data_IF_036859117585
#
_entry.id   IF_036859117585
#
_cell.length_a   1.000
_cell.length_b   1.000
_cell.length_c   1.000
_cell.angle_alpha   90.00
_cell.angle_beta   90.00
_cell.angle_gamma   90.00
#
_symmetry.space_group_name_H-M   'P 1'
#
loop_
_entity.id
_entity.type
_entity.pdbx_description
1 polymer ?
#
# COMPACT_ATOMS: atom_id res chain seq x y z
N UNK A 1 -6.02 -4.01 8.46
CA UNK A 1 -4.97 -5.11 8.76
C UNK A 1 -6.61 -5.53 8.42
N UNK A 2 -6.10 -7.13 7.82
CA UNK A 2 -6.98 -7.97 7.36
C UNK A 2 -7.66 -8.71 8.74
N UNK A 3 -8.82 -9.49 8.35
CA UNK A 3 -9.51 -10.30 9.47
C UNK A 3 -9.23 -12.08 9.60
N UNK A 4 -7.84 -12.07 8.64
CA UNK A 4 -7.57 -13.40 8.45
C UNK A 4 -6.12 -14.36 9.41
N UNK A 5 -5.97 -13.20 10.20
CA UNK A 5 -5.14 -13.41 11.34
C UNK A 5 -3.36 -13.67 10.78
N UNK A 6 -3.55 -13.04 9.86
CA UNK A 6 -2.61 -13.70 8.96
C UNK A 6 -0.99 -12.64 9.78
N UNK A 7 -1.48 -11.15 10.35
CA UNK A 7 -0.70 -10.81 11.23
C UNK A 7 -1.37 -9.70 12.49
N UNK A 8 -0.65 -9.61 13.46
CA UNK A 8 -0.63 -9.30 14.99
C UNK A 8 -1.31 -8.02 15.58
N UNK A 9 -2.18 -7.80 16.43
CA UNK A 9 -2.85 -6.46 16.58
C UNK A 9 -1.59 -5.66 17.26
N UNK A 10 -0.71 -6.47 17.87
CA UNK A 10 0.45 -5.68 18.93
C UNK A 10 1.61 -5.49 18.16
N UNK A 11 1.69 -5.91 16.80
CA UNK A 11 2.32 -5.78 15.80
C UNK A 11 2.01 -3.94 15.46
N UNK A 12 0.74 -3.74 15.32
CA UNK A 12 0.41 -1.82 15.41
C UNK A 12 1.44 -1.23 16.15
N UNK A 13 1.65 -1.52 17.46
CA UNK A 13 2.52 -1.03 18.31
C UNK A 13 3.98 -0.46 17.90
N UNK A 14 4.33 -1.19 16.93
CA UNK A 14 5.49 -0.91 16.38
C UNK A 14 5.38 0.30 15.00
N UNK A 15 4.43 0.26 14.75
CA UNK A 15 4.11 0.93 13.55
C UNK A 15 3.57 2.53 13.87
N UNK A 16 3.37 2.51 15.07
CA UNK A 16 2.71 3.91 15.64
C UNK A 16 3.88 4.12 16.20
N UNK A 17 5.21 3.96 16.79
CA UNK A 17 6.26 4.62 17.26
C UNK A 17 6.51 5.76 15.87
N UNK A 18 6.66 5.46 14.62
CA UNK A 18 7.10 6.38 13.70
C UNK A 18 5.87 6.87 12.86
N UNK A 19 4.94 7.17 13.35
CA UNK A 19 3.51 7.67 12.95
C UNK A 19 3.90 9.12 12.83
N UNK A 20 4.63 9.82 13.84
CA UNK A 20 4.82 10.97 14.08
C UNK A 20 5.77 12.00 12.91
N UNK A 21 6.46 10.99 12.43
CA UNK A 21 8.08 11.36 11.21
C UNK A 21 7.00 10.66 10.28
N UNK A 22 6.47 10.16 9.60
CA UNK A 22 6.01 9.19 8.56
C UNK A 22 4.68 9.51 8.54
N UNK A 23 3.88 9.65 7.32
CA UNK A 23 2.11 9.73 6.96
C UNK A 23 1.72 8.50 7.00
N UNK A 24 2.91 7.37 5.95
CA UNK A 24 2.20 6.32 6.34
C UNK A 24 2.95 5.51 6.76
N UNK A 25 2.82 4.59 7.36
CA UNK A 25 4.06 3.25 8.21
C UNK A 25 3.37 2.18 7.76
N UNK A 26 3.90 1.11 7.14
CA UNK A 26 3.64 -0.25 6.62
C UNK A 26 4.41 -1.07 7.32
N UNK A 27 3.81 -2.39 7.22
CA UNK A 27 4.62 -3.84 7.33
C UNK A 27 5.12 -4.00 6.42
N UNK A 28 6.64 -5.03 6.12
CA UNK A 28 7.23 -5.76 5.46
C UNK A 28 6.94 -7.31 5.92
N UNK A 29 6.65 -8.14 5.13
CA UNK A 29 6.06 -9.69 5.77
C UNK A 29 7.17 -10.15 5.90
N UNK A 30 7.93 -10.12 7.23
CA UNK A 30 9.41 -11.26 7.30
C UNK A 30 9.06 -12.71 7.34
N UNK A 31 10.22 -13.49 6.47
CA UNK A 31 9.91 -15.27 6.52
C UNK A 31 8.46 -15.65 6.04
N UNK A 32 8.47 -15.14 4.73
CA UNK A 32 6.96 -15.80 3.89
C UNK A 32 7.46 -17.10 3.87
N UNK A 33 6.32 -17.66 4.64
CA UNK A 33 6.73 -19.38 3.44
C UNK A 33 5.79 -19.76 2.79
N UNK A 34 5.51 -18.87 1.94
CA UNK A 34 4.89 -19.79 0.84
C UNK A 34 5.89 -20.30 -0.28
N UNK A 35 5.17 -21.04 -1.53
CA UNK A 35 5.33 -22.02 -2.61
C UNK A 35 6.52 -20.80 -3.20
N UNK A 36 7.67 -21.94 -3.76
CA UNK A 36 8.50 -21.29 -4.54
C UNK A 36 7.85 -20.27 -6.05
N UNK A 37 7.08 -20.58 -6.15
CA UNK A 37 6.47 -20.53 -7.39
C UNK A 37 5.57 -18.82 -7.35
N UNK A 38 4.86 -19.20 -6.14
CA UNK A 38 3.77 -17.52 -5.46
C UNK A 38 4.95 -16.83 -5.37
N UNK A 39 6.45 -17.12 -5.11
CA UNK A 39 7.35 -16.04 -4.12
C UNK A 39 7.77 -15.67 -5.28
N UNK A 40 7.84 -15.97 -6.79
CA UNK A 40 8.57 -15.51 -8.06
C UNK A 40 7.61 -14.75 -8.48
N UNK A 41 6.84 -14.90 -9.16
CA UNK A 41 5.14 -14.34 -9.17
C UNK A 41 4.91 -13.11 -8.60
N UNK A 42 5.11 -13.36 -7.50
CA UNK A 42 4.99 -12.08 -6.53
C UNK A 42 6.25 -11.13 -6.83
N UNK A 43 7.40 -11.80 -6.78
CA UNK A 43 8.88 -10.94 -7.21
C UNK A 43 8.54 -10.18 -8.24
N UNK A 44 7.64 -10.85 -8.94
CA UNK A 44 7.84 -10.50 -10.81
C UNK A 44 6.51 -8.86 -10.86
N UNK A 45 5.60 -9.21 -10.44
CA UNK A 45 4.62 -8.28 -10.21
C UNK A 45 4.88 -7.25 -9.52
N UNK A 46 5.51 -7.66 -8.25
CA UNK A 46 5.99 -6.50 -7.44
C UNK A 46 7.44 -5.48 -7.74
N UNK A 47 8.25 -6.30 -8.95
CA UNK A 47 9.16 -5.58 -9.86
C UNK A 47 8.79 -4.59 -10.67
N UNK A 48 7.45 -5.31 -11.51
CA UNK A 48 6.88 -4.60 -12.47
C UNK A 48 6.38 -3.07 -12.17
N UNK A 49 5.45 -3.54 -11.09
CA UNK A 49 4.69 -2.36 -10.10
C UNK A 49 5.67 -1.21 -9.43
N UNK A 50 6.76 -1.87 -8.94
CA UNK A 50 8.05 -0.66 -8.46
C UNK A 50 8.54 0.26 -9.92
N UNK A 51 8.38 -0.37 -10.84
CA UNK A 51 9.26 0.12 -11.92
C UNK A 51 8.56 1.32 -12.13
N UNK A 52 7.12 0.76 -12.10
CA UNK A 52 5.97 1.97 -12.84
C UNK A 52 5.69 2.68 -11.76
N UNK A 53 5.52 2.45 -10.16
CA UNK A 53 5.22 3.48 -9.95
C UNK A 53 6.27 4.42 -8.98
N UNK A 54 7.53 3.65 -9.15
CA UNK A 54 8.90 4.69 -8.44
C UNK A 54 8.56 4.98 -7.07
N UNK A 55 7.78 4.36 -6.13
CA UNK A 55 7.18 4.09 -4.94
C UNK A 55 8.48 3.64 -3.88
N UNK A 56 9.12 2.80 -4.19
CA UNK A 56 10.42 2.32 -3.31
C UNK A 56 9.43 1.20 -2.75
N UNK A 57 8.34 0.77 -2.67
CA UNK A 57 7.84 -0.46 -1.55
C UNK A 57 8.13 -1.34 -1.95
N UNK A 58 8.47 -2.29 -0.56
CA UNK A 58 8.83 -3.71 -1.21
C UNK A 58 7.72 -4.93 -1.30
N UNK A 59 7.00 -4.93 -0.24
CA UNK A 59 5.67 -5.24 -0.30
C UNK A 59 4.18 -4.70 0.35
N UNK A 60 3.62 -4.33 -1.09
CA UNK A 60 2.53 -3.57 -0.72
C UNK A 60 1.17 -4.36 -0.44
N UNK A 61 1.19 -5.94 -0.59
CA UNK A 61 0.45 -6.78 -0.45
C UNK A 61 0.26 -6.82 1.35
N UNK A 62 1.13 -6.53 2.43
CA UNK A 62 1.06 -6.47 3.87
C UNK A 62 -0.27 -5.50 4.23
N UNK A 63 -1.27 -6.08 4.65
CA UNK A 63 -2.14 -5.89 5.46
C UNK A 63 -2.49 -4.55 6.26
N UNK A 64 -1.18 -4.90 6.84
CA UNK A 64 -0.95 -4.09 8.11
C UNK A 64 -0.25 -2.86 7.54
N UNK A 65 -0.77 -1.64 7.78
CA UNK A 65 -0.51 -0.09 7.35
C UNK A 65 -1.16 1.12 8.33
N UNK A 66 -0.47 1.98 8.98
CA UNK A 66 -1.24 3.09 9.53
C UNK A 66 -0.93 4.18 8.65
N UNK A 67 -1.79 5.03 8.49
CA UNK A 67 -1.93 6.33 7.13
C UNK A 67 -2.46 7.26 8.57
N UNK A 68 -2.00 8.75 8.38
CA UNK A 68 -2.47 9.78 8.75
C UNK A 68 -4.00 9.99 8.00
N UNK A 69 -5.34 10.21 8.27
CA UNK A 69 -6.44 10.59 8.14
C UNK A 69 -6.26 11.89 7.35
N UNK A 70 -5.83 12.73 7.01
CA UNK A 70 -5.73 14.11 6.52
C UNK A 70 -5.01 13.21 4.91
N UNK A 71 -4.35 12.67 5.41
CA UNK A 71 -3.88 12.03 3.51
C UNK A 71 -4.74 10.89 3.14
N UNK A 72 -5.06 9.96 3.76
CA UNK A 72 -6.30 8.90 3.75
C UNK A 72 -7.54 9.53 2.88
N UNK A 73 -8.31 10.93 3.28
CA UNK A 73 -9.54 11.51 2.95
C UNK A 73 -9.10 11.78 1.23
N UNK A 74 -7.94 12.45 0.82
CA UNK A 74 -7.21 12.44 -0.37
C UNK A 74 -6.81 11.67 -0.86
N UNK A 75 -7.05 10.67 -1.02
CA UNK A 75 -6.85 9.71 -2.13
C UNK A 75 -7.63 8.88 -2.79
N UNK A 76 -7.82 9.17 -4.44
CA UNK A 76 -8.93 8.40 -5.16
C UNK A 76 -9.39 7.73 -5.47
N UNK A 77 -10.19 7.39 -4.88
CA UNK A 77 -11.31 5.99 -4.68
C UNK A 77 -11.02 4.82 -5.99
N UNK A 78 -10.52 4.30 -6.60
CA UNK A 78 -10.92 2.85 -7.38
C UNK A 78 -10.98 1.48 -6.96
N UNK A 79 -11.13 0.38 -8.19
CA UNK A 79 -11.06 -1.00 -7.34
C UNK A 79 -9.73 -1.54 -7.48
N UNK A 80 -9.06 -1.64 -6.12
CA UNK A 80 -7.56 -2.60 -6.44
C UNK A 80 -6.57 -1.13 -5.87
N UNK A 81 -6.97 -0.05 -5.73
CA UNK A 81 -6.07 1.27 -5.37
C UNK A 81 -5.09 0.16 -4.35
N UNK A 82 -6.11 -0.04 -3.42
CA UNK A 82 -5.23 -1.17 -2.08
C UNK A 82 -3.93 -1.59 -2.67
N UNK A 83 -3.11 -1.55 -4.01
CA UNK A 83 -2.35 -2.23 -3.95
C UNK A 83 -1.29 -0.75 -4.79
N UNK A 84 -1.65 0.32 -5.08
CA UNK A 84 -0.68 1.44 -5.03
C UNK A 84 -1.06 2.56 -4.19
N UNK A 85 -1.83 1.82 -2.62
CA UNK A 85 -1.90 2.97 -1.66
C UNK A 85 -0.24 3.87 -1.09
N UNK A 86 0.63 3.14 -1.50
CA UNK A 86 2.14 4.13 -0.72
C UNK A 86 2.23 4.82 -2.27
N UNK A 87 1.75 4.23 -3.01
CA UNK A 87 2.26 5.28 -4.43
C UNK A 87 1.28 6.65 -4.42
N UNK A 88 0.14 6.78 -3.94
CA UNK A 88 -0.93 7.40 -4.18
C UNK A 88 -0.67 8.26 -3.10
N UNK A 89 -0.06 7.98 -2.16
CA UNK A 89 0.34 8.58 -1.08
C UNK A 89 1.61 9.82 -1.56
N UNK A 90 2.19 9.29 -1.57
CA UNK A 90 3.41 9.73 -2.30
C UNK A 90 3.74 10.56 -2.93
N UNK A 91 2.33 10.74 -3.82
CA UNK A 91 1.34 11.82 -4.73
C UNK A 91 1.12 13.11 -4.19
N UNK A 92 1.41 13.07 -2.64
CA UNK A 92 0.86 14.31 -1.31
C UNK A 92 1.89 14.35 -1.14
N UNK A 93 3.19 14.45 -1.85
CA UNK A 93 4.62 14.79 -0.86
C UNK A 93 4.47 14.00 0.33
N UNK A 94 3.78 13.11 0.64
CA UNK A 94 4.55 12.10 2.19
C UNK A 94 5.54 11.22 2.33
N UNK A 95 6.26 11.41 3.48
CA UNK A 95 7.16 10.03 3.88
C UNK A 95 6.45 8.51 4.23
N UNK A 96 7.14 8.02 3.35
CA UNK A 96 6.63 6.24 3.97
C UNK A 96 8.13 5.69 4.44
N UNK A 97 7.64 4.92 5.54
CA UNK A 97 8.45 3.65 6.12
C UNK A 97 7.89 2.66 6.45
N UNK A 98 8.54 1.72 6.20
CA UNK A 98 8.25 0.24 6.04
C UNK A 98 8.97 -0.31 6.70
N UNK A 99 8.24 -1.46 7.74
CA UNK A 99 8.82 -2.24 9.36
C UNK A 99 8.72 -3.18 8.95
N UNK A 100 9.76 -4.23 8.84
CA UNK A 100 9.17 -6.33 9.47
C UNK A 100 8.31 -6.12 10.66
N UNK A 101 7.65 -6.92 10.10
CA UNK A 101 6.46 -7.36 10.71
C UNK A 101 6.29 -8.91 11.00
N UNK A 102 5.74 -9.57 11.52
CA UNK A 102 5.57 -10.90 11.86
C UNK A 102 4.47 -11.23 11.00
N UNK A 103 4.85 -12.15 9.88
CA UNK A 103 3.61 -13.12 9.35
C UNK A 103 3.30 -14.18 9.45
N UNK A 104 2.34 -14.84 9.76
CA UNK A 104 1.56 -16.19 9.88
C UNK A 104 0.82 -16.70 8.80
N UNK A 105 0.99 -18.17 8.94
CA UNK A 105 0.20 -18.97 7.81
C UNK A 105 -1.21 -18.46 8.20
N UNK A 106 -2.30 -18.81 7.03
CA UNK A 106 -3.61 -18.34 7.30
C UNK A 106 -4.32 -19.91 7.95
N UNK A 107 -5.01 -19.48 9.17
CA UNK A 107 -5.78 -19.97 9.74
C UNK A 107 -6.91 -20.55 9.27
N UNK A 108 -7.37 -19.52 8.51
CA UNK A 108 -9.35 -19.88 8.08
C UNK A 108 -9.50 -19.38 6.52
N UNK A 109 -10.23 -20.23 5.43
CA UNK A 109 -10.54 -19.55 4.60
C UNK A 109 -9.75 -20.32 3.13
N UNK A 110 -10.67 -19.69 1.90
CA UNK A 110 -9.95 -20.22 0.65
C UNK A 110 -9.29 -19.17 -0.54
N UNK A 111 -8.62 -18.98 -1.14
CA UNK A 111 -8.27 -17.81 -1.98
C UNK A 111 -9.04 -17.77 -3.52
N UNK A 112 -10.71 -17.02 -3.42
CA UNK A 112 -11.29 -16.75 -4.16
C UNK A 112 -10.54 -16.33 -5.33
N UNK A 113 -9.38 -16.07 -5.49
CA UNK A 113 -8.95 -14.84 -6.73
C UNK A 113 -8.67 -15.77 -7.68
N UNK A 114 -8.64 -15.83 -9.22
CA UNK A 114 -8.84 -16.60 -10.67
C UNK A 114 -6.96 -15.49 -10.84
N UNK A 115 -6.33 -16.11 -11.07
CA UNK A 115 -4.66 -15.96 -12.22
C UNK A 115 -5.23 -14.52 -12.71
N UNK A 116 -6.29 -14.83 -13.64
CA UNK A 116 -6.74 -13.38 -14.52
C UNK A 116 -6.37 -12.02 -14.11
N UNK A 117 -7.39 -12.51 -13.20
CA UNK A 117 -7.77 -11.12 -12.50
C UNK A 117 -6.66 -10.28 -11.43
N UNK A 118 -5.58 -11.46 -11.11
CA UNK A 118 -5.06 -10.86 -9.96
C UNK A 118 -3.52 -10.25 -10.91
N UNK A 119 -3.76 -10.66 -12.15
CA UNK A 119 -2.12 -10.21 -13.45
C UNK A 119 -2.82 -8.80 -14.29
N UNK A 120 -3.74 -9.20 -14.98
CA UNK A 120 -4.36 -7.93 -16.02
C UNK A 120 -5.09 -6.85 -15.66
N UNK A 121 -5.58 -7.12 -14.09
CA UNK A 121 -6.13 -5.68 -13.92
C UNK A 121 -5.13 -4.69 -13.06
N UNK A 122 -4.20 -5.41 -12.31
CA UNK A 122 -3.10 -4.61 -11.40
C UNK A 122 -1.66 -4.29 -12.66
N UNK A 123 -1.54 -4.61 -13.58
CA UNK A 123 -1.24 -4.14 -14.74
C UNK A 123 -1.11 -3.12 -15.43
N UNK A 124 -2.94 -3.57 -16.12
CA UNK A 124 -3.98 -1.78 -16.50
C UNK A 124 -3.57 -0.83 -15.29
N UNK A 125 -3.86 -1.21 -13.84
CA UNK A 125 -3.85 -0.10 -13.32
C UNK A 125 -2.51 0.49 -13.14
N UNK A 126 -1.65 0.12 -12.97
CA UNK A 126 -0.08 0.64 -13.34
C UNK A 126 0.38 1.59 -14.41
N UNK A 127 -0.34 1.88 -15.56
CA UNK A 127 -0.83 2.58 -16.42
C UNK A 127 -1.64 3.95 -15.83
N UNK A 128 -2.27 3.36 -15.16
CA UNK A 128 -3.85 4.50 -14.85
C UNK A 128 -3.20 5.49 -14.14
N UNK A 129 -2.57 5.12 -12.86
CA UNK A 129 -1.21 5.30 -11.72
C UNK A 129 -0.56 5.81 -12.70
N UNK A 130 0.45 5.55 -13.32
CA UNK A 130 1.49 6.93 -14.69
C UNK A 130 0.70 7.82 -14.95
N UNK A 131 -0.85 8.07 -15.76
CA UNK A 131 -1.37 9.25 -16.65
C UNK A 131 -2.14 9.67 -15.20
N UNK A 132 -2.54 9.15 -14.05
CA UNK A 132 -2.66 10.07 -12.89
C UNK A 132 -1.47 10.97 -12.02
N UNK A 133 0.19 10.37 -12.22
CA UNK A 133 0.71 10.86 -11.59
C UNK A 133 1.02 12.44 -12.52
N UNK A 134 1.34 11.67 -13.76
CA UNK A 134 1.88 13.14 -14.51
C UNK A 134 0.93 14.56 -14.84
N UNK A 135 -0.82 14.55 -14.08
CA UNK A 135 -1.65 14.71 -13.90
C UNK A 135 -2.18 15.61 -12.71
N UNK A 136 -1.45 14.75 -11.56
CA UNK A 136 -1.97 15.18 -10.17
C UNK A 136 -1.12 16.37 -9.57
N UNK A 137 -2.36 17.34 -8.94
CA UNK A 137 -2.15 18.82 -8.73
C UNK A 137 -2.16 18.79 -7.09
N UNK A 138 -1.09 18.72 -6.57
CA UNK A 138 -0.44 18.67 -5.03
C UNK A 138 -1.18 20.18 -4.83
N UNK A 139 -2.29 20.38 -3.82
CA UNK A 139 -2.71 21.67 -3.44
C UNK A 139 -3.29 21.53 -1.93
N UNK A 140 -2.50 22.76 -1.35
CA UNK A 140 -3.17 23.14 0.13
C UNK A 140 -4.21 24.39 -0.07
N UNK A 141 -5.33 24.44 0.54
CA UNK A 141 -6.12 25.40 0.71
C UNK A 141 -5.82 26.50 1.63
N UNK A 142 -5.35 27.31 1.76
CA UNK A 142 -4.63 27.89 2.64
C UNK A 142 -6.01 28.94 4.06
N UNK A 143 -5.75 29.17 4.74
CA UNK A 143 -6.82 29.79 5.62
C UNK A 143 -6.98 30.65 4.93
N UNK A 144 -8.50 30.88 4.23
CA UNK A 144 -8.75 32.09 3.35
C UNK A 144 -9.57 32.88 4.83
N UNK A 145 -8.79 33.88 5.19
CA UNK A 145 -9.23 35.31 6.12
C UNK A 145 -10.41 35.97 5.10
N UNK A 146 -11.15 35.03 4.47
CA UNK A 146 -12.77 35.59 3.20
C UNK A 146 -13.63 35.51 4.63
N UNK A 147 -13.67 36.04 5.94
CA UNK A 147 -14.67 36.49 6.57
C UNK A 147 -14.09 38.05 7.47
N UNK A 148 -14.37 39.28 6.15
CA UNK A 148 -14.89 40.46 7.15
C UNK A 148 -16.01 40.78 5.71
#
# INVERSE_FOLDING_TARGET
>A
MDADLQTTPEDFNLLLKDIADYQLVMGIRANRKDSFFKNLQSKIANGFRRMMTHDGVQDTGCPLKVLHTAYAKRIPFFTGMHRFLPALILLQDAKIKQIPVRHFPRVAGTSKYHLWNRLVSPFLDCFAYRWMKKRYINYRVGDNNLME
#
